data_IF_120947764777
#
_entry.id   IF_120947764777
#
_cell.length_a   1.000
_cell.length_b   1.000
_cell.length_c   1.000
_cell.angle_alpha   90.00
_cell.angle_beta   90.00
_cell.angle_gamma   90.00
#
_symmetry.space_group_name_H-M   'P 1'
#
loop_
_entity.id
_entity.type
_entity.pdbx_description
1 polymer ?
#
# COMPACT_ATOMS: atom_id res chain seq x y z
N UNK A 1 12.94 17.81 -15.93
CA UNK A 1 11.73 17.65 -16.79
C UNK A 1 11.47 19.51 -16.50
N UNK A 2 10.83 19.71 -17.32
CA UNK A 2 9.97 20.75 -17.27
C UNK A 2 8.43 21.14 -16.43
N UNK A 3 8.67 21.93 -15.54
CA UNK A 3 7.29 21.45 -14.33
C UNK A 3 6.81 21.23 -14.73
N UNK A 4 5.86 21.56 -16.17
CA UNK A 4 4.71 20.73 -15.80
C UNK A 4 4.60 19.49 -16.37
N UNK A 5 5.50 18.79 -17.02
CA UNK A 5 5.99 17.58 -17.15
C UNK A 5 6.08 16.51 -15.76
N UNK A 6 7.00 17.34 -14.91
CA UNK A 6 6.97 16.58 -13.60
C UNK A 6 5.70 16.57 -12.89
N UNK A 7 5.58 17.61 -13.11
CA UNK A 7 3.74 17.80 -12.06
C UNK A 7 2.84 16.59 -12.70
N UNK A 8 2.90 16.52 -14.07
CA UNK A 8 2.42 15.23 -14.30
C UNK A 8 2.74 13.89 -14.44
N UNK A 9 3.75 13.75 -14.42
CA UNK A 9 4.39 12.19 -13.82
C UNK A 9 4.07 12.34 -12.00
N UNK A 10 3.90 12.95 -11.01
CA UNK A 10 4.21 12.69 -10.12
C UNK A 10 2.79 12.89 -9.93
N UNK A 11 1.16 13.04 -10.65
CA UNK A 11 0.30 12.99 -10.92
C UNK A 11 -0.25 11.86 -11.07
N UNK A 12 0.42 10.90 -12.29
CA UNK A 12 0.00 9.71 -12.67
C UNK A 12 1.18 8.54 -11.63
N UNK A 13 2.12 9.15 -11.23
CA UNK A 13 2.76 8.04 -10.04
C UNK A 13 1.79 7.93 -8.84
N UNK A 14 1.24 8.88 -8.54
CA UNK A 14 0.37 8.92 -7.31
C UNK A 14 -0.86 8.39 -7.67
N UNK A 15 -1.64 8.34 -8.55
CA UNK A 15 -2.88 7.89 -9.15
C UNK A 15 -2.40 6.17 -9.43
N UNK A 16 -1.15 5.65 -9.92
CA UNK A 16 -0.96 4.18 -10.36
C UNK A 16 -0.72 3.56 -8.63
N UNK A 17 0.05 4.57 -7.80
CA UNK A 17 0.06 3.81 -5.83
C UNK A 17 -1.49 3.77 -5.75
N UNK A 18 -2.05 4.18 -5.92
CA UNK A 18 -3.55 4.16 -5.30
C UNK A 18 -4.30 2.91 -6.11
N UNK A 19 -4.49 2.73 -7.62
CA UNK A 19 -4.61 1.67 -8.16
C UNK A 19 -4.49 0.43 -7.94
N UNK A 20 -2.67 0.63 -7.47
CA UNK A 20 -2.06 -0.54 -7.33
C UNK A 20 -2.30 -1.16 -5.46
N UNK A 21 -2.83 0.19 -4.57
CA UNK A 21 -3.20 -0.20 -3.83
C UNK A 21 -4.45 -1.11 -3.41
N UNK A 22 -5.46 -0.75 -3.97
CA UNK A 22 -6.60 -1.10 -4.30
C UNK A 22 -6.92 -2.32 -5.01
N UNK A 23 -6.02 -2.84 -6.17
CA UNK A 23 -5.69 -4.08 -7.13
C UNK A 23 -5.22 -5.42 -5.58
N UNK A 24 -4.49 -4.60 -4.62
CA UNK A 24 -3.76 -5.87 -3.73
C UNK A 24 -5.02 -5.98 -2.35
N UNK A 25 -5.38 -5.04 -2.23
CA UNK A 25 -6.67 -4.60 -1.26
C UNK A 25 -7.86 -5.91 -1.58
N UNK A 26 -8.16 -6.14 -3.38
CA UNK A 26 -9.18 -6.52 -4.14
C UNK A 26 -8.89 -6.93 -5.52
N UNK A 27 -8.49 -7.89 -6.09
CA UNK A 27 -8.38 -7.54 -7.45
C UNK A 27 -9.54 -7.83 -7.65
N UNK A 28 -10.50 -8.89 -7.40
CA UNK A 28 -11.72 -9.19 -8.11
C UNK A 28 -12.85 -8.26 -9.10
N UNK A 29 -12.66 -7.09 -8.38
CA UNK A 29 -13.28 -6.14 -9.36
C UNK A 29 -12.43 -6.05 -11.14
N UNK A 30 -11.33 -6.26 -10.78
CA UNK A 30 -10.45 -6.02 -12.23
C UNK A 30 -10.10 -7.28 -12.66
N UNK A 31 -10.44 -8.19 -11.80
CA UNK A 31 -10.14 -9.95 -13.03
C UNK A 31 -11.71 -9.72 -13.36
N UNK A 32 -13.12 -8.95 -13.56
CA UNK A 32 -14.25 -9.26 -13.67
C UNK A 32 -14.11 -8.37 -14.80
N UNK A 33 -13.72 -7.52 -14.71
CA UNK A 33 -14.04 -5.73 -15.73
C UNK A 33 -13.19 -6.25 -17.23
N UNK A 34 -12.00 -7.38 -17.02
CA UNK A 34 -11.44 -7.58 -17.99
C UNK A 34 -10.97 -9.28 -18.39
N UNK A 35 -11.85 -10.05 -17.60
CA UNK A 35 -12.27 -11.44 -17.94
C UNK A 35 -11.06 -12.29 -17.49
N UNK A 36 -10.34 -11.82 -16.40
CA UNK A 36 -8.87 -12.13 -15.67
C UNK A 36 -9.26 -12.91 -15.16
N UNK A 37 -9.82 -13.55 -14.65
CA UNK A 37 -10.74 -14.16 -12.99
C UNK A 37 -9.81 -15.55 -13.13
N UNK A 38 -9.78 -16.60 -14.10
CA UNK A 38 -8.90 -17.75 -14.33
C UNK A 38 -7.07 -17.71 -14.51
N UNK A 39 -6.91 -16.12 -13.95
CA UNK A 39 -5.29 -15.77 -14.20
C UNK A 39 -5.07 -15.31 -12.61
N UNK A 40 -5.86 -15.46 -11.70
CA UNK A 40 -5.60 -15.60 -10.22
C UNK A 40 -5.55 -14.12 -10.01
N UNK A 41 -6.79 -13.20 -10.82
CA UNK A 41 -6.94 -11.96 -10.61
C UNK A 41 -8.10 -12.00 -9.40
N UNK A 42 -8.82 -13.20 -8.55
CA UNK A 42 -9.72 -13.66 -7.49
C UNK A 42 -9.30 -13.13 -6.11
N UNK A 43 -9.25 -12.55 -5.65
CA UNK A 43 -8.47 -12.52 -4.28
C UNK A 43 -7.75 -11.08 -3.81
N UNK A 44 -7.20 -10.92 -2.63
CA UNK A 44 -6.46 -9.97 -2.19
C UNK A 44 -6.37 -9.83 -0.88
N UNK A 45 -5.55 -8.88 -0.18
CA UNK A 45 -5.39 -9.08 1.47
C UNK A 45 -6.68 -9.10 2.06
N UNK A 46 -8.19 -8.28 1.70
CA UNK A 46 -9.11 -8.50 2.55
C UNK A 46 -9.35 -10.35 2.58
N UNK A 47 -9.26 -10.90 1.53
CA UNK A 47 -9.47 -12.70 1.01
C UNK A 47 -9.10 -13.56 1.36
N UNK A 48 -7.65 -13.04 1.81
CA UNK A 48 -6.65 -13.28 2.51
C UNK A 48 -6.88 -13.66 3.78
N UNK A 49 -7.06 -12.64 4.71
CA UNK A 49 -7.76 -12.49 6.26
C UNK A 49 -8.65 -13.49 6.18
N UNK A 50 -10.31 -13.03 5.18
CA UNK A 50 -11.25 -14.22 5.48
C UNK A 50 -11.04 -15.18 5.06
N UNK A 51 -10.08 -15.58 4.63
CA UNK A 51 -9.66 -17.40 4.27
C UNK A 51 -9.34 -18.19 6.07
N UNK A 52 -8.25 -17.09 6.33
CA UNK A 52 -7.82 -17.34 7.95
C UNK A 52 -8.63 -17.17 9.16
N UNK A 53 -9.85 -16.52 8.92
CA UNK A 53 -10.56 -16.06 9.87
C UNK A 53 -11.88 -17.26 10.15
N UNK A 54 -12.21 -18.03 8.98
CA UNK A 54 -12.69 -19.30 8.58
C UNK A 54 -12.25 -20.65 8.92
N UNK A 55 -11.15 -20.25 8.60
CA UNK A 55 -9.80 -21.52 9.22
C UNK A 55 -8.67 -21.08 10.34
N UNK A 56 -9.00 -21.13 11.23
CA UNK A 56 -8.44 -20.54 12.39
C UNK A 56 -7.10 -21.29 12.28
N UNK A 57 -6.36 -21.71 11.71
CA UNK A 57 -4.96 -22.24 12.06
C UNK A 57 -4.10 -20.63 12.61
N UNK A 58 -3.14 -21.63 13.97
CA UNK A 58 -2.65 -21.09 15.05
C UNK A 58 -0.93 -20.13 13.78
N UNK A 59 -0.65 -19.38 14.20
CA UNK A 59 0.88 -18.87 14.07
C UNK A 59 1.82 -19.72 14.75
N UNK A 60 2.73 -20.57 13.69
CA UNK A 60 3.83 -21.15 14.54
C UNK A 60 5.08 -20.17 15.04
N UNK A 61 5.22 -19.38 14.63
CA UNK A 61 6.49 -18.30 15.47
C UNK A 61 5.44 -17.63 16.62
N UNK A 62 4.37 -17.14 16.74
CA UNK A 62 3.79 -16.44 17.82
C UNK A 62 2.81 -17.09 18.31
N UNK A 63 3.10 -16.85 20.24
CA UNK A 63 2.30 -17.37 20.94
C UNK A 63 1.26 -16.38 21.40
N UNK A 64 0.59 -16.34 22.59
CA UNK A 64 0.33 -15.77 23.64
C UNK A 64 0.85 -15.92 24.77
N UNK A 65 1.11 -15.10 25.46
CA UNK A 65 1.68 -15.08 26.85
C UNK A 65 0.81 -15.37 27.67
N UNK A 66 1.57 -16.37 28.74
CA UNK A 66 1.02 -17.36 29.19
C UNK A 66 -0.15 -16.86 30.56
N UNK A 67 -0.26 -15.43 31.05
CA UNK A 67 -0.97 -14.74 31.73
C UNK A 67 -1.99 -14.52 30.82
N UNK A 68 -2.09 -14.35 29.36
CA UNK A 68 -3.66 -14.28 28.62
C UNK A 68 -4.29 -15.39 28.24
N UNK A 69 -3.31 -16.39 27.71
CA UNK A 69 -4.02 -17.94 28.04
C UNK A 69 -4.80 -18.12 29.07
N UNK A 70 -4.33 -18.29 29.98
CA UNK A 70 -4.45 -18.21 31.74
C UNK A 70 -6.54 -17.82 31.63
N UNK A 71 -5.90 -15.79 31.45
CA UNK A 71 -7.13 -14.73 31.79
C UNK A 71 -8.77 -15.01 30.76
N UNK A 72 -8.03 -15.37 29.20
CA UNK A 72 -9.18 -15.43 28.70
C UNK A 72 -9.33 -16.73 27.80
N UNK A 73 -8.72 -18.07 28.13
CA UNK A 73 -9.09 -19.28 28.17
C UNK A 73 -8.41 -19.48 26.33
N UNK A 74 -7.71 -18.64 26.22
CA UNK A 74 -7.08 -19.08 24.40
C UNK A 74 -6.28 -20.17 23.92
N UNK A 75 -6.04 -20.28 23.18
CA UNK A 75 -5.50 -21.25 22.73
C UNK A 75 -3.66 -20.46 22.93
N UNK A 76 -3.00 -21.59 23.09
CA UNK A 76 -1.45 -21.29 22.88
C UNK A 76 -1.05 -20.17 22.03
N UNK A 77 -1.12 -20.54 20.47
CA UNK A 77 -1.08 -19.93 19.19
C UNK A 77 -1.84 -18.57 18.96
N UNK A 78 -1.61 -17.96 18.36
CA UNK A 78 -2.30 -16.53 18.05
C UNK A 78 -3.04 -17.30 16.92
N UNK A 79 -4.11 -16.86 16.67
CA UNK A 79 -4.53 -16.95 15.11
C UNK A 79 -4.04 -16.32 13.74
N UNK A 80 -4.11 -17.04 12.78
CA UNK A 80 -2.94 -16.44 11.70
C UNK A 80 -3.68 -14.65 11.27
N UNK A 81 -5.30 -15.30 11.20
CA UNK A 81 -5.78 -13.90 10.82
C UNK A 81 -5.75 -12.75 11.07
N UNK A 82 -5.41 -12.46 12.74
CA UNK A 82 -5.33 -11.78 13.39
C UNK A 82 -3.89 -10.54 13.05
N UNK A 83 -2.95 -10.95 13.20
CA UNK A 83 -1.55 -10.61 12.40
C UNK A 83 -2.08 -10.36 11.01
N UNK A 84 -2.57 -10.85 10.63
CA UNK A 84 -2.71 -10.66 8.78
C UNK A 84 -3.68 -9.36 8.54
N UNK A 85 -4.66 -8.57 9.90
CA UNK A 85 -5.43 -7.85 9.55
C UNK A 85 -4.61 -6.62 9.25
N UNK A 86 -3.60 -6.48 9.54
CA UNK A 86 -2.04 -5.44 8.81
C UNK A 86 -2.59 -5.36 7.57
N UNK A 87 -2.81 -6.64 6.83
CA UNK A 87 -2.43 -6.39 4.78
C UNK A 87 -3.78 -5.64 4.66
N UNK A 88 -4.83 -5.55 4.76
CA UNK A 88 -5.51 -4.50 4.24
C UNK A 88 -5.86 -3.01 4.88
N UNK A 89 -5.22 -3.27 6.43
CA UNK A 89 -4.85 -1.70 6.95
C UNK A 89 -3.82 -0.87 6.07
N UNK A 90 -3.18 -1.57 5.94
CA UNK A 90 -1.50 -1.25 5.49
C UNK A 90 -1.53 -0.61 4.25
N UNK A 91 -2.97 -1.06 3.39
CA UNK A 91 -2.56 -0.74 1.83
C UNK A 91 -4.02 0.34 1.66
N UNK A 92 -4.80 0.02 2.71
CA UNK A 92 -5.95 1.08 2.74
C UNK A 92 -5.16 2.51 3.22
N UNK A 93 -4.40 2.44 4.26
CA UNK A 93 -3.39 3.72 4.21
C UNK A 93 -2.52 4.08 3.87
N UNK A 94 -1.80 3.14 1.92
CA UNK A 94 -1.23 3.58 1.34
C UNK A 94 -2.12 4.19 0.06
N UNK A 95 -3.03 3.74 -0.03
CA UNK A 95 -4.08 4.26 -0.76
C UNK A 95 -4.67 5.70 -0.50
N UNK A 96 -4.72 6.01 0.77
CA UNK A 96 -5.08 6.84 1.32
C UNK A 96 -4.12 8.44 1.57
N UNK A 97 -2.66 7.63 1.73
CA UNK A 97 -1.49 8.63 1.50
C UNK A 97 -1.03 8.96 -0.23
N UNK A 98 -1.44 7.91 -1.01
CA UNK A 98 -1.20 8.09 -2.52
C UNK A 98 -2.07 9.37 -2.68
N UNK A 99 -3.61 9.08 -2.29
CA UNK A 99 -4.54 10.03 -2.65
C UNK A 99 -4.34 11.27 -2.03
N UNK A 100 -4.01 11.66 -0.67
CA UNK A 100 -3.64 12.88 -0.26
C UNK A 100 -2.99 13.48 -1.03
N UNK A 101 -1.53 13.04 -1.32
CA UNK A 101 -0.18 13.46 -2.33
C UNK A 101 -1.34 13.89 -3.68
N UNK A 102 -1.63 13.08 -4.27
CA UNK A 102 -2.54 12.98 -5.74
C UNK A 102 -2.99 14.75 -5.31
N UNK A 103 -4.14 14.52 -4.42
CA UNK A 103 -4.57 16.08 -4.38
C UNK A 103 -3.87 17.23 -4.06
N UNK A 104 -3.13 17.17 -3.46
CA UNK A 104 -1.84 18.17 -3.01
C UNK A 104 -1.09 18.79 -4.42
N UNK A 105 -0.91 17.54 -4.59
CA UNK A 105 -0.30 17.68 -6.39
C UNK A 105 -1.06 18.72 -7.41
N UNK A 106 -2.52 18.31 -6.83
CA UNK A 106 -3.35 18.53 -8.13
C UNK A 106 -3.72 20.11 -7.91
N UNK A 107 -4.02 20.50 -6.53
CA UNK A 107 -4.06 21.65 -5.96
C UNK A 107 -2.84 22.74 -5.79
N UNK A 108 -1.62 21.76 -6.69
CA UNK A 108 -0.15 22.71 -6.63
C UNK A 108 -0.06 23.06 -5.23
N UNK A 109 -0.27 22.35 -4.50
CA UNK A 109 0.51 22.31 -2.71
C UNK A 109 1.73 21.33 -2.18
N UNK A 110 1.90 20.66 -3.61
CA UNK A 110 3.40 19.84 -3.48
C UNK A 110 3.74 19.55 -5.08
N UNK A 111 4.81 19.57 -5.05
CA UNK A 111 5.65 19.33 -6.90
C UNK A 111 5.69 17.97 -6.22
N UNK A 112 5.75 16.93 -5.33
CA UNK A 112 5.72 15.46 -5.40
C UNK A 112 5.40 14.36 -4.18
N UNK A 113 5.56 13.40 -4.78
CA UNK A 113 4.94 12.19 -3.64
C UNK A 113 5.39 11.96 -2.74
N UNK A 114 7.40 12.01 -2.42
CA UNK A 114 8.17 11.93 -1.64
C UNK A 114 9.00 13.36 -1.60
N UNK A 115 9.24 13.59 -0.41
CA UNK A 115 10.62 14.61 -0.80
C UNK A 115 11.46 13.71 -0.86
N UNK A 116 11.99 14.57 -1.99
CA UNK A 116 13.40 13.65 -2.85
C UNK A 116 14.46 14.92 -2.48
N UNK A 117 14.89 15.41 -1.28
CA UNK A 117 16.03 16.48 -1.01
C UNK A 117 16.89 16.24 -2.17
N UNK A 118 17.34 14.82 -2.17
CA UNK A 118 18.81 14.35 -2.97
C UNK A 118 18.54 14.44 -4.57
N UNK A 119 17.53 14.60 -4.65
CA UNK A 119 16.76 15.30 -6.45
C UNK A 119 17.16 16.50 -6.62
N UNK A 120 16.48 17.39 -5.41
CA UNK A 120 16.90 18.44 -5.49
C UNK A 120 17.80 19.61 -5.51
N UNK A 121 18.61 18.54 -4.89
CA UNK A 121 20.45 19.37 -4.64
C UNK A 121 20.96 19.13 -5.93
N UNK A 122 21.10 17.93 -6.54
CA UNK A 122 21.56 17.20 -7.16
C UNK A 122 21.13 18.28 -8.71
N UNK A 123 20.23 18.52 -8.88
CA UNK A 123 19.70 19.88 -9.98
C UNK A 123 19.69 21.18 -9.39
N UNK A 124 19.94 21.56 -8.50
CA UNK A 124 20.46 22.49 -7.78
C UNK A 124 22.27 23.19 -8.19
N UNK A 125 22.78 21.81 -7.86
CA UNK A 125 24.26 21.88 -7.95
C UNK A 125 25.01 21.93 -9.34
N UNK A 126 23.81 20.81 -10.02
CA UNK A 126 24.48 20.80 -11.53
C UNK A 126 24.14 21.94 -12.20
N UNK A 127 23.03 22.97 -11.87
CA UNK A 127 22.21 24.13 -12.71
C UNK A 127 23.67 24.88 -13.55
N UNK A 128 24.48 25.12 -12.85
CA UNK A 128 25.85 25.89 -13.29
C UNK A 128 26.80 25.70 -14.13
N UNK A 129 26.81 23.99 -14.33
CA UNK A 129 27.91 23.41 -14.58
C UNK A 129 28.13 23.27 -16.53
N UNK A 130 26.67 23.74 -17.06
CA UNK A 130 26.38 23.75 -18.41
C UNK A 130 26.49 25.08 -19.10
N UNK A 131 27.03 26.16 -18.04
CA UNK A 131 27.07 27.58 -18.53
C UNK A 131 28.56 28.35 -19.34
N UNK A 132 29.41 26.90 -19.41
CA UNK A 132 30.83 27.63 -20.04
C UNK A 132 30.66 26.81 -21.60
#
# INVERSE_FOLDING_TARGET
LPRPLFRLAALLGAALTVLYAVLLFDATWFGTLFGLEHKGSTGGAYAYVAKFYKLPIGMEDLKWPVFIQEWFGVKERVPRWMPYVILPIGLLLLAFRAAQAFVLILMGKKDAIIAAHEAEELVAENKDVLKD
#
